data_IF_329680616238
#
_entry.id   IF_329680616238
#
_cell.length_a   1.000
_cell.length_b   1.000
_cell.length_c   1.000
_cell.angle_alpha   90.00
_cell.angle_beta   90.00
_cell.angle_gamma   90.00
#
_symmetry.space_group_name_H-M   'P 1'
#
loop_
_entity.id
_entity.type
_entity.pdbx_description
1 polymer ?
#
# COMPACT_ATOMS: atom_id res chain seq x y z
N UNK A 1 32.47 -2.19 -4.42
CA UNK A 1 31.28 -3.46 -3.54
C UNK A 1 30.54 -3.83 -3.19
N UNK A 2 29.58 -2.97 -3.85
CA UNK A 2 28.35 -2.75 -3.83
C UNK A 2 27.60 -4.17 -4.79
N UNK A 3 28.25 -4.23 -6.21
CA UNK A 3 27.53 -4.79 -7.31
C UNK A 3 29.64 -6.00 -7.36
N UNK A 4 29.31 -7.19 -8.09
CA UNK A 4 30.18 -7.95 -8.06
C UNK A 4 30.05 -8.54 -9.57
N UNK A 5 31.16 -8.67 -9.98
CA UNK A 5 30.67 -9.55 -11.12
C UNK A 5 31.30 -11.02 -10.93
N UNK A 6 30.69 -12.04 -11.59
CA UNK A 6 31.11 -13.44 -11.77
C UNK A 6 31.96 -13.93 -12.80
N UNK A 7 33.36 -14.20 -12.47
CA UNK A 7 34.53 -14.11 -13.80
C UNK A 7 33.68 -14.99 -14.77
N UNK A 8 33.29 -16.22 -14.87
CA UNK A 8 32.88 -17.11 -14.98
C UNK A 8 31.43 -17.02 -16.09
N UNK A 9 30.47 -16.07 -15.85
CA UNK A 9 29.54 -15.79 -16.41
C UNK A 9 29.21 -14.79 -16.88
N UNK A 10 30.26 -13.05 -17.03
CA UNK A 10 30.30 -12.24 -17.20
C UNK A 10 29.31 -11.64 -16.05
N UNK A 11 28.25 -12.49 -15.76
CA UNK A 11 27.21 -11.86 -14.96
C UNK A 11 26.98 -10.60 -13.91
N UNK A 12 27.04 -9.71 -14.33
CA UNK A 12 26.76 -8.89 -12.32
C UNK A 12 25.57 -9.28 -11.13
N UNK A 13 26.16 -9.35 -10.30
CA UNK A 13 25.00 -9.75 -8.78
C UNK A 13 25.52 -8.34 -8.16
N UNK A 14 24.23 -8.30 -7.20
CA UNK A 14 24.58 -7.36 -6.02
C UNK A 14 24.69 -8.16 -5.05
N UNK A 15 25.76 -7.56 -3.66
CA UNK A 15 26.39 -8.04 -2.63
C UNK A 15 25.29 -7.33 -1.56
N UNK A 16 26.08 -7.85 -0.39
CA UNK A 16 25.08 -8.16 0.93
C UNK A 16 25.37 -6.28 1.59
N UNK A 17 26.10 -5.62 0.71
CA UNK A 17 26.57 -3.97 1.53
C UNK A 17 25.13 -3.32 0.78
N UNK A 18 24.26 -3.86 -0.13
CA UNK A 18 23.44 -3.27 -0.88
C UNK A 18 22.12 -3.82 0.29
N UNK A 19 21.67 -4.86 0.79
CA UNK A 19 21.07 -4.73 2.04
C UNK A 19 21.27 -4.14 3.24
N UNK A 20 22.63 -3.76 3.48
CA UNK A 20 23.38 -2.69 4.55
C UNK A 20 22.46 -1.52 4.59
N UNK A 21 22.60 -1.20 3.24
CA UNK A 21 22.06 0.47 2.53
C UNK A 21 20.70 0.77 2.44
N UNK A 22 20.12 -1.01 1.95
CA UNK A 22 18.54 -0.52 2.50
C UNK A 22 17.70 -0.41 3.38
N UNK A 23 18.51 -1.22 4.83
CA UNK A 23 18.20 -0.98 6.52
C UNK A 23 18.20 0.25 6.67
N UNK A 24 19.33 1.33 6.27
CA UNK A 24 19.19 2.37 6.88
C UNK A 24 18.20 3.52 6.48
N UNK A 25 17.28 3.35 5.44
CA UNK A 25 16.38 4.05 4.90
C UNK A 25 15.13 4.26 5.95
N UNK A 26 14.76 3.30 6.18
CA UNK A 26 13.63 3.74 7.22
C UNK A 26 13.62 4.47 8.58
N UNK A 27 15.05 3.96 8.90
CA UNK A 27 15.92 5.01 10.54
C UNK A 27 16.32 6.06 10.30
N UNK A 28 15.56 6.84 9.13
CA UNK A 28 16.01 8.06 9.00
C UNK A 28 14.71 9.12 8.32
N UNK A 29 13.43 7.94 8.21
CA UNK A 29 12.57 8.73 8.07
C UNK A 29 11.05 9.21 9.02
N UNK A 30 11.31 9.91 9.28
CA UNK A 30 10.48 10.86 10.59
C UNK A 30 9.33 9.92 10.16
N UNK A 31 8.21 10.13 8.63
CA UNK A 31 6.80 9.53 8.36
C UNK A 31 6.98 8.14 9.23
N UNK A 32 8.06 7.12 9.11
CA UNK A 32 8.17 6.07 9.09
C UNK A 32 7.79 5.58 10.90
N UNK A 33 8.90 6.43 11.20
CA UNK A 33 9.41 6.14 12.50
C UNK A 33 7.82 6.97 13.35
N UNK A 34 6.98 7.52 12.96
CA UNK A 34 5.88 7.91 13.74
C UNK A 34 4.85 6.80 13.59
N UNK A 35 5.06 6.63 12.06
CA UNK A 35 3.76 5.04 11.99
C UNK A 35 3.82 3.92 12.61
N UNK A 36 4.86 3.34 12.50
CA UNK A 36 5.11 1.63 12.80
C UNK A 36 4.69 1.60 14.37
N UNK A 37 4.67 2.56 15.22
CA UNK A 37 4.28 2.11 16.27
C UNK A 37 2.59 1.67 16.52
N UNK A 38 2.07 2.74 15.56
CA UNK A 38 0.41 2.54 15.15
C UNK A 38 0.09 1.65 14.07
N UNK A 39 1.32 1.30 13.53
CA UNK A 39 0.82 -0.30 12.35
C UNK A 39 1.28 -1.27 12.80
N UNK A 40 2.00 -1.29 14.11
CA UNK A 40 2.41 -2.96 14.82
C UNK A 40 0.84 -2.60 16.20
N UNK A 41 0.05 -2.01 16.40
CA UNK A 41 -0.68 -2.24 17.03
C UNK A 41 -2.20 -2.40 16.20
N UNK A 42 -2.42 -2.07 15.06
CA UNK A 42 -3.44 -2.50 13.70
C UNK A 42 -3.34 -3.81 13.76
N UNK A 43 -1.99 -4.05 13.65
CA UNK A 43 -1.45 -5.50 12.75
C UNK A 43 -1.74 -6.67 13.76
N UNK A 44 -1.57 -6.55 15.35
CA UNK A 44 -1.49 -7.17 16.02
C UNK A 44 -3.31 -7.82 16.46
N UNK A 45 -4.02 -5.80 16.22
CA UNK A 45 -5.69 -6.37 16.31
C UNK A 45 -6.10 -6.90 14.80
N UNK A 46 -5.54 -6.43 14.13
CA UNK A 46 -6.55 -7.03 12.82
C UNK A 46 -5.84 -8.71 12.73
N UNK A 47 -4.88 -9.31 13.01
CA UNK A 47 -4.25 -10.57 13.20
C UNK A 47 -3.71 -10.64 12.01
N UNK A 48 -3.18 -9.67 10.95
CA UNK A 48 -2.91 -9.53 9.50
C UNK A 48 -1.93 -8.22 8.98
N UNK A 49 -1.18 -9.09 8.10
CA UNK A 49 -0.52 -7.98 7.28
C UNK A 49 -0.87 -6.83 7.21
N UNK A 50 -0.44 -5.74 7.65
CA UNK A 50 0.26 -4.46 7.36
C UNK A 50 0.81 -3.18 6.30
N UNK A 51 0.23 -3.08 5.59
CA UNK A 51 1.25 -2.22 4.34
C UNK A 51 0.78 -0.96 4.61
N UNK A 52 2.51 -0.30 4.61
CA UNK A 52 2.31 1.53 4.65
C UNK A 52 3.04 1.99 3.49
N UNK A 53 2.10 2.31 2.01
CA UNK A 53 2.82 3.08 1.07
C UNK A 53 2.40 4.84 0.94
N UNK A 54 3.49 5.25 0.12
CA UNK A 54 3.95 6.72 -0.04
C UNK A 54 3.12 6.75 -2.09
N UNK A 55 3.26 7.45 -2.18
CA UNK A 55 2.27 8.11 -3.78
C UNK A 55 3.98 7.90 -4.43
N UNK A 56 4.43 7.01 -4.96
CA UNK A 56 5.28 7.12 -6.83
C UNK A 56 4.68 7.25 -8.15
N UNK A 57 4.65 8.68 -8.42
CA UNK A 57 4.28 8.60 -9.55
C UNK A 57 2.46 8.27 -9.73
N UNK A 58 2.59 7.26 -10.65
CA UNK A 58 1.37 6.78 -11.46
C UNK A 58 1.11 5.20 -10.55
N UNK A 59 2.16 5.04 -9.48
CA UNK A 59 2.62 3.64 -8.51
C UNK A 59 2.23 4.40 -6.93
N UNK A 60 1.88 3.17 -6.28
CA UNK A 60 2.55 3.15 -4.67
C UNK A 60 3.82 2.69 -4.55
N UNK A 61 4.65 2.66 -3.83
CA UNK A 61 5.68 2.22 -2.80
C UNK A 61 5.19 1.95 -1.73
N UNK A 62 5.37 0.66 -1.33
CA UNK A 62 5.47 -0.08 0.20
C UNK A 62 6.57 0.61 1.17
N UNK A 63 6.55 1.34 2.07
CA UNK A 63 7.68 1.88 2.54
C UNK A 63 7.56 1.51 4.26
N UNK A 64 6.82 0.84 4.80
CA UNK A 64 6.58 -0.03 5.97
C UNK A 64 5.76 -1.31 5.53
N UNK A 65 6.16 -2.73 6.17
CA UNK A 65 5.22 -3.43 6.35
C UNK A 65 5.62 -3.91 7.82
N UNK A 66 4.50 -4.64 8.30
CA UNK A 66 3.86 -4.97 9.71
C UNK A 66 3.44 -6.61 9.21
N UNK A 67 4.07 -7.41 9.97
CA UNK A 67 3.34 -8.99 10.33
C UNK A 67 3.18 -9.05 11.34
N UNK A 68 2.27 -9.76 11.68
CA UNK A 68 1.35 -10.14 12.95
C UNK A 68 2.22 -11.32 13.86
N UNK A 69 2.09 -11.21 14.89
CA UNK A 69 2.93 -12.54 15.45
C UNK A 69 2.18 -13.81 15.26
N UNK A 70 1.02 -13.90 15.18
CA UNK A 70 0.21 -15.39 14.93
C UNK A 70 -0.01 -14.78 13.27
N UNK A 71 0.36 -14.31 12.17
CA UNK A 71 0.05 -14.45 10.69
C UNK A 71 0.02 -15.73 10.15
N UNK A 72 -0.74 -15.92 9.35
CA UNK A 72 -1.05 -17.41 8.91
C UNK A 72 -0.63 -16.89 7.13
N UNK A 73 -0.78 -15.46 6.63
CA UNK A 73 -0.57 -15.38 5.33
C UNK A 73 0.88 -14.53 4.95
N UNK A 74 1.74 -15.82 4.78
CA UNK A 74 3.32 -15.20 3.73
C UNK A 74 2.75 -14.28 2.39
N UNK A 75 3.15 -13.23 2.29
CA UNK A 75 2.77 -12.15 0.91
C UNK A 75 4.18 -12.05 0.93
N UNK A 76 3.84 -12.18 -0.61
CA UNK A 76 5.42 -11.64 -1.27
C UNK A 76 5.97 -10.12 -1.90
N UNK A 77 5.26 -9.18 -0.93
CA UNK A 77 5.84 -8.44 -0.49
C UNK A 77 6.32 -7.90 -0.22
N UNK A 78 7.09 -6.26 -0.93
CA UNK A 78 8.46 -6.20 0.21
C UNK A 78 8.80 -4.55 -0.03
N UNK A 79 9.46 -4.03 0.95
CA UNK A 79 9.91 -2.78 0.89
C UNK A 79 10.55 -2.68 -0.12
N UNK A 80 10.15 -1.42 -0.75
CA UNK A 80 10.96 -0.37 -1.97
C UNK A 80 9.80 -1.01 -3.13
N UNK A 81 8.82 -1.89 -3.08
CA UNK A 81 7.90 -2.53 -4.06
C UNK A 81 7.06 -1.06 -4.64
N UNK A 82 7.08 -1.33 -5.95
CA UNK A 82 6.28 -0.31 -6.40
C UNK A 82 4.82 -1.07 -7.28
N UNK A 83 3.96 -0.88 -7.00
CA UNK A 83 2.90 -1.33 -7.67
C UNK A 83 1.43 -0.31 -8.03
N UNK A 84 0.80 -0.44 -9.36
CA UNK A 84 0.33 0.55 -9.80
C UNK A 84 -1.36 0.51 -9.37
N UNK A 85 -1.32 1.94 -9.02
CA UNK A 85 -2.77 2.63 -7.97
C UNK A 85 -3.54 2.18 -8.24
N UNK A 86 -4.29 1.89 -9.50
CA UNK A 86 -5.42 1.68 -9.62
C UNK A 86 -5.90 0.02 -10.18
N UNK A 87 -4.59 -0.91 -9.22
CA UNK A 87 -4.64 -2.46 -9.04
C UNK A 87 -4.75 -3.04 -7.55
N UNK A 88 -4.62 -1.35 -6.87
CA UNK A 88 -4.34 -1.71 -5.38
C UNK A 88 -5.31 -0.97 -4.27
N UNK A 89 -5.77 -1.61 -3.24
CA UNK A 89 -6.73 -0.75 -2.47
C UNK A 89 -5.73 0.21 -1.82
N UNK A 90 -4.38 0.39 -1.66
CA UNK A 90 -4.03 1.69 -1.22
C UNK A 90 -3.88 2.77 -2.41
N UNK A 91 -3.46 2.22 -3.37
CA UNK A 91 -4.20 2.97 -4.73
C UNK A 91 -5.01 3.80 -4.90
N UNK A 92 -5.93 3.04 -4.46
CA UNK A 92 -7.22 2.99 -4.95
C UNK A 92 -8.06 4.39 -3.87
N UNK A 93 -7.53 4.22 -2.16
CA UNK A 93 -7.55 4.75 -1.51
C UNK A 93 -7.03 6.20 -1.67
N UNK A 94 -6.14 6.80 -2.14
CA UNK A 94 -5.13 7.81 -2.80
C UNK A 94 -5.65 8.45 -3.45
N UNK A 95 -6.64 7.52 -4.80
CA UNK A 95 -7.27 8.39 -5.87
C UNK A 95 -8.67 8.59 -5.57
N UNK A 96 -9.17 8.28 -4.73
CA UNK A 96 -10.69 8.56 -4.04
C UNK A 96 -10.24 10.21 -3.85
N UNK A 97 -9.44 10.72 -3.36
CA UNK A 97 -9.45 12.13 -2.28
C UNK A 97 -8.30 12.87 -3.45
N UNK A 98 -8.07 12.29 -4.75
CA UNK A 98 -7.70 13.31 -5.98
C UNK A 98 -8.43 13.91 -6.69
N UNK A 99 -8.66 15.16 -7.56
CA UNK A 99 -9.63 15.31 -8.33
C UNK A 99 -9.45 14.63 -9.95
N UNK A 100 -11.04 14.70 -10.29
CA UNK A 100 -10.99 13.75 -11.68
C UNK A 100 -10.00 13.48 -12.71
N UNK A 101 -9.62 15.00 -12.80
CA UNK A 101 -8.25 15.59 -13.69
C UNK A 101 -7.00 14.55 -12.98
N UNK A 102 -6.99 14.66 -11.78
CA UNK A 102 -5.71 13.53 -11.35
C UNK A 102 -5.57 12.31 -11.90
N UNK A 103 -6.74 11.64 -11.59
CA UNK A 103 -7.41 10.42 -11.86
C UNK A 103 -6.83 9.76 -13.53
N UNK A 104 -7.75 10.69 -14.10
CA UNK A 104 -7.58 10.45 -15.73
C UNK A 104 -6.30 10.84 -16.40
N UNK A 105 -5.10 11.69 -15.36
CA UNK A 105 -3.92 11.47 -15.44
C UNK A 105 -3.11 10.59 -15.68
N UNK A 106 -3.41 10.20 -14.02
CA UNK A 106 -2.62 8.86 -14.01
C UNK A 106 -3.25 7.56 -15.03
N UNK A 107 -4.55 7.44 -14.88
CA UNK A 107 -4.76 6.34 -15.54
C UNK A 107 -3.74 6.30 -16.93
N UNK A 108 -3.61 7.47 -18.00
CA UNK A 108 -3.40 7.67 -19.07
C UNK A 108 -2.13 7.10 -19.25
N UNK A 109 -1.26 7.78 -18.18
CA UNK A 109 -0.14 7.45 -17.86
C UNK A 109 0.33 5.61 -17.22
N UNK A 110 -0.28 5.28 -17.41
CA UNK A 110 -0.28 3.77 -16.34
C UNK A 110 -0.21 2.79 -17.36
N UNK A 111 0.35 1.99 -17.13
CA UNK A 111 0.08 0.46 -18.15
C UNK A 111 -0.59 -0.29 -17.64
N UNK A 112 -1.56 -0.36 -18.27
CA UNK A 112 -3.17 -1.59 -17.86
C UNK A 112 -2.95 -3.03 -17.78
N UNK A 113 -2.53 -3.64 -17.12
CA UNK A 113 -2.38 -4.95 -16.81
C UNK A 113 -3.34 -5.87 -16.36
N UNK A 114 -4.18 -7.10 -16.78
CA UNK A 114 -4.74 -7.53 -16.15
C UNK A 114 -4.31 -8.65 -15.25
N UNK A 115 -3.90 -8.20 -13.79
CA UNK A 115 -3.22 -9.67 -13.16
C UNK A 115 -4.08 -10.52 -13.07
N UNK A 116 -5.54 -10.56 -12.59
CA UNK A 116 -6.22 -11.90 -12.45
C UNK A 116 -7.29 -11.36 -12.73
N UNK A 117 -9.05 -12.13 -13.27
CA UNK A 117 -10.13 -12.05 -14.00
C UNK A 117 -10.83 -10.63 -13.55
N UNK A 118 -10.27 -9.98 -12.17
CA UNK A 118 -10.92 -9.12 -10.95
C UNK A 118 -10.53 -7.74 -11.40
N UNK A 119 -9.02 -7.66 -11.72
CA UNK A 119 -8.41 -6.41 -11.83
C UNK A 119 -9.40 -5.57 -12.98
N UNK A 120 -9.20 -4.37 -12.83
CA UNK A 120 -9.89 -3.19 -13.29
C UNK A 120 -8.99 -3.16 -14.17
N UNK A 121 -9.91 -2.55 -15.39
CA UNK A 121 -9.53 -2.85 -16.91
C UNK A 121 -9.66 -1.21 -17.79
N UNK A 122 -11.10 -0.89 -17.55
CA UNK A 122 -11.20 0.52 -17.46
C UNK A 122 -11.31 1.53 -16.78
N UNK A 123 -11.39 2.70 -16.97
CA UNK A 123 -11.20 4.43 -16.63
C UNK A 123 -13.51 4.39 -16.03
N UNK A 124 -13.84 4.13 -16.41
CA UNK A 124 -15.16 3.86 -16.21
C UNK A 124 -15.74 2.80 -14.89
N UNK A 125 -14.93 1.88 -14.80
CA UNK A 125 -14.89 1.21 -13.67
C UNK A 125 -13.98 1.36 -12.52
N UNK A 126 -12.84 2.11 -12.97
CA UNK A 126 -11.93 2.50 -11.55
C UNK A 126 -13.17 3.92 -11.15
N UNK A 127 -13.05 4.38 -12.00
CA UNK A 127 -14.29 6.16 -11.79
C UNK A 127 -15.61 5.29 -10.29
N UNK A 128 -16.15 3.97 -10.75
CA UNK A 128 -17.29 3.66 -10.25
C UNK A 128 -16.69 3.28 -8.13
N UNK A 129 -15.15 2.61 -8.92
CA UNK A 129 -15.10 2.10 -7.63
C UNK A 129 -14.13 2.86 -6.54
N UNK A 130 -14.24 4.14 -7.42
CA UNK A 130 -13.34 5.49 -6.45
C UNK A 130 -14.56 6.05 -5.61
N UNK A 131 -16.17 6.19 -6.17
CA UNK A 131 -17.11 6.98 -5.80
C UNK A 131 -17.39 6.18 -4.73
N UNK A 132 -17.44 4.94 -5.13
CA UNK A 132 -17.90 3.52 -3.88
C UNK A 132 -16.79 3.95 -2.28
N UNK A 133 -15.50 3.85 -2.75
CA UNK A 133 -14.44 4.17 -1.66
C UNK A 133 -14.63 5.67 -0.92
N UNK A 134 -15.03 6.69 -1.91
CA UNK A 134 -15.55 8.41 -1.13
C UNK A 134 -16.86 7.82 -0.46
N UNK A 135 -17.57 6.86 -0.48
CA UNK A 135 -19.06 6.80 0.01
C UNK A 135 -18.70 5.98 1.68
N UNK A 136 -17.42 4.93 1.10
CA UNK A 136 -17.72 4.18 2.49
C UNK A 136 -16.31 4.70 3.64
N UNK A 137 -15.73 5.13 2.61
CA UNK A 137 -14.11 5.67 3.68
C UNK A 137 -13.55 4.87 3.28
N UNK A 138 -13.14 3.68 3.02
CA UNK A 138 -11.78 2.86 2.55
C UNK A 138 -12.44 2.34 1.25
N UNK A 139 -11.21 1.85 0.40
CA UNK A 139 -11.40 0.97 -0.55
C UNK A 139 -11.06 -0.64 -0.64
N UNK A 140 -11.34 -1.00 -1.49
CA UNK A 140 -10.95 -2.44 -1.46
C UNK A 140 -10.53 -2.90 -2.74
N UNK A 141 -9.80 -3.95 -2.54
CA UNK A 141 -8.96 -4.65 -3.37
C UNK A 141 -9.59 -6.15 -3.52
N UNK A 142 -10.25 -7.01 -4.26
CA UNK A 142 -11.04 -7.94 -4.20
C UNK A 142 -10.41 -9.15 -5.19
N UNK A 143 -9.06 -9.55 -4.90
CA UNK A 143 -8.30 -10.43 -5.83
C UNK A 143 -7.65 -9.50 -6.82
N UNK A 144 -7.64 -8.53 -6.95
CA UNK A 144 -7.33 -7.82 -8.19
C UNK A 144 -6.15 -8.22 -8.56
N UNK A 145 -5.07 -7.80 -8.03
CA UNK A 145 -3.35 -7.82 -7.56
C UNK A 145 -2.82 -9.06 -7.69
N UNK A 146 -3.71 -10.81 -6.82
CA UNK A 146 -3.22 -11.11 -6.72
C UNK A 146 -4.13 -12.28 -6.18
N UNK A 147 -4.17 -13.37 -6.84
CA UNK A 147 -5.79 -14.12 -6.63
C UNK A 147 -5.70 -15.09 -4.98
N UNK A 148 -6.40 -14.92 -4.61
CA UNK A 148 -6.69 -15.59 -2.96
C UNK A 148 -6.41 -14.56 -1.84
N UNK A 149 -5.90 -13.22 -2.09
CA UNK A 149 -5.71 -11.79 -1.47
C UNK A 149 -6.37 -11.15 -1.71
N UNK A 150 -7.36 -10.33 -1.01
CA UNK A 150 -7.77 -9.63 -0.91
C UNK A 150 -7.31 -8.31 0.48
N UNK A 151 -7.45 -6.68 0.11
CA UNK A 151 -7.29 -5.78 0.59
C UNK A 151 -8.19 -4.47 1.11
N UNK A 152 -8.06 -4.56 2.16
CA UNK A 152 -8.89 -2.81 2.86
C UNK A 152 -7.54 -1.66 3.17
N UNK A 153 -7.97 -0.67 2.48
CA UNK A 153 -7.12 0.66 2.18
C UNK A 153 -8.05 2.00 2.93
N UNK A 154 -7.39 2.84 3.57
CA UNK A 154 -7.25 4.30 3.81
C UNK A 154 -6.29 4.72 3.13
N UNK A 155 -6.59 6.12 2.86
CA UNK A 155 -5.05 6.89 2.42
C UNK A 155 -5.32 7.77 3.27
N UNK A 156 -3.83 8.70 3.56
CA UNK A 156 -3.39 9.05 4.65
C UNK A 156 -2.78 10.61 3.95
N UNK A 157 -3.40 12.13 4.80
CA UNK A 157 -3.06 13.00 3.76
C UNK A 157 -2.02 13.74 4.50
N UNK A 158 -1.51 14.79 3.78
CA UNK A 158 -0.20 15.24 4.36
C UNK A 158 -0.69 16.60 4.80
N UNK A 159 0.48 17.45 5.28
CA UNK A 159 0.46 18.70 5.80
C UNK A 159 -0.51 19.50 5.13
N UNK A 160 -0.27 18.87 3.31
CA UNK A 160 -1.14 20.18 2.75
C UNK A 160 -2.57 19.56 2.31
N UNK A 161 -2.75 18.77 3.30
CA UNK A 161 -4.16 18.00 2.61
C UNK A 161 -4.38 16.84 1.19
N UNK A 162 -3.13 16.71 0.81
CA UNK A 162 -3.12 15.93 0.13
C UNK A 162 -2.93 14.63 -0.06
N UNK A 163 -3.54 13.66 -0.75
CA UNK A 163 -3.26 12.01 0.18
C UNK A 163 -1.64 11.57 -0.48
N UNK A 164 -1.04 11.67 0.09
CA UNK A 164 0.30 11.73 0.18
C UNK A 164 0.99 9.93 0.47
N UNK A 165 0.56 9.30 1.73
CA UNK A 165 0.60 7.49 2.14
C UNK A 165 -1.00 7.28 2.24
N UNK A 166 -0.55 6.05 2.31
CA UNK A 166 -1.74 5.16 2.65
C UNK A 166 -1.23 3.74 3.42
N UNK A 167 -2.56 3.77 4.25
CA UNK A 167 -2.33 2.10 5.23
C UNK A 167 -3.39 0.70 4.64
N UNK A 168 -2.81 -0.30 3.89
CA UNK A 168 -4.05 -1.18 4.12
C UNK A 168 -3.96 -2.38 5.10
N UNK A 169 -5.05 -3.12 5.29
CA UNK A 169 -4.94 -4.57 6.05
C UNK A 169 -4.96 -5.65 5.07
N UNK A 170 -4.10 -6.41 4.74
CA UNK A 170 -4.25 -7.23 3.69
C UNK A 170 -4.37 -8.87 4.14
N UNK A 171 -5.16 -9.86 3.60
CA UNK A 171 -5.11 -10.97 4.29
C UNK A 171 -5.75 -11.56 3.03
N UNK A 172 -6.40 -13.14 3.26
CA UNK A 172 -7.29 -13.89 2.51
C UNK A 172 -8.34 -13.42 2.07
N UNK A 173 -8.97 -13.75 1.05
CA UNK A 173 -9.92 -13.01 0.39
C UNK A 173 -11.50 -13.24 1.70
N UNK A 174 -11.09 -15.21 1.85
CA UNK A 174 -12.31 -15.93 2.67
C UNK A 174 -12.60 -14.79 4.31
N UNK A 175 -11.11 -14.51 4.75
CA UNK A 175 -10.91 -13.92 5.84
C UNK A 175 -11.37 -12.32 5.45
N UNK A 176 -10.76 -11.77 4.87
CA UNK A 176 -11.36 -10.23 4.37
C UNK A 176 -12.77 -10.23 4.22
N UNK A 177 -13.41 -10.95 3.84
CA UNK A 177 -15.02 -10.89 3.57
C UNK A 177 -15.47 -11.15 4.82
N UNK A 178 -15.33 -11.80 5.73
CA UNK A 178 -15.54 -12.22 7.08
C UNK A 178 -15.34 -11.57 8.00
N UNK A 179 -14.05 -10.75 7.94
CA UNK A 179 -13.57 -9.76 8.91
C UNK A 179 -14.10 -7.88 7.94
N UNK A 180 -14.59 -7.77 7.00
CA UNK A 180 -14.73 -6.33 6.05
C UNK A 180 -15.00 -5.41 6.90
N UNK A 181 -15.86 -5.37 7.62
CA UNK A 181 -16.75 -4.68 8.80
C UNK A 181 -15.53 -4.13 10.08
N UNK A 182 -15.12 -4.66 10.36
CA UNK A 182 -14.20 -4.91 11.94
C UNK A 182 -12.74 -4.67 10.99
N UNK A 183 -11.94 -4.82 9.77
CA UNK A 183 -11.45 -4.12 9.02
C UNK A 183 -11.28 -2.63 8.89
N UNK A 184 -12.41 -2.41 8.46
CA UNK A 184 -12.34 -0.92 8.21
C UNK A 184 -12.71 0.22 9.04
N UNK A 185 -13.33 -0.37 10.44
CA UNK A 185 -13.38 0.63 11.27
C UNK A 185 -12.00 0.46 12.06
N UNK A 186 -11.29 -0.46 11.91
CA UNK A 186 -9.65 -0.47 12.41
C UNK A 186 -8.93 0.61 11.31
N UNK A 187 -9.35 0.44 10.58
CA UNK A 187 -8.60 1.62 9.25
C UNK A 187 -9.32 2.39 9.33
N UNK A 188 -10.40 3.27 9.90
CA UNK A 188 -10.80 4.83 9.64
C UNK A 188 -10.28 5.05 11.53
N UNK A 189 -10.05 4.40 12.46
CA UNK A 189 -9.61 4.61 13.30
C UNK A 189 -8.20 5.55 13.52
N UNK A 190 -7.29 4.32 12.73
CA UNK A 190 -5.80 4.57 12.06
C UNK A 190 -5.79 5.30 11.78
N UNK A 191 -6.35 6.17 10.75
CA UNK A 191 -6.43 7.39 9.61
C UNK A 191 -6.27 8.60 10.43
N UNK A 192 -7.62 8.59 10.94
CA UNK A 192 -7.22 9.56 11.78
C UNK A 192 -6.22 9.81 12.62
N UNK A 193 -5.59 9.17 13.65
CA UNK A 193 -4.16 8.98 14.25
C UNK A 193 -3.28 9.45 13.65
N UNK A 194 -2.80 8.96 11.88
CA UNK A 194 -1.86 8.96 11.62
C UNK A 194 -1.95 10.51 10.39
N UNK A 195 -3.51 10.64 10.47
CA UNK A 195 -3.28 12.00 9.92
C UNK A 195 -2.71 13.50 10.77
N UNK A 196 -3.46 13.25 12.03
CA UNK A 196 -2.94 14.14 13.22
C UNK A 196 -1.46 14.00 13.15
N UNK A 197 -0.89 12.79 13.58
CA UNK A 197 0.62 12.68 13.95
C UNK A 197 1.80 13.25 12.61
N UNK A 198 1.41 12.72 11.32
CA UNK A 198 1.99 13.62 10.31
C UNK A 198 1.65 14.47 10.03
N UNK A 199 0.51 15.49 10.34
CA UNK A 199 0.05 16.64 9.60
C UNK A 199 0.93 17.73 11.35
N UNK A 200 1.00 17.35 12.04
CA UNK A 200 1.69 18.02 13.09
C UNK A 200 3.59 17.84 13.18
N UNK A 201 3.92 17.04 12.52
CA UNK A 201 5.44 16.54 12.72
C UNK A 201 6.15 17.09 11.21
N UNK A 202 5.78 17.35 10.45
CA UNK A 202 6.11 17.69 8.84
C UNK A 202 5.70 19.18 8.41
#
# INVERSE_FOLDING_TARGET
>A
GYVRQNENTSRYGLTYKMLALGQRVPQHSTVIQLAHPLLQQLSEQACETIHFAERSDTNIRYIDKVIPSSGVVVMGSCLGMELPMYSTAVGKSMMADMSRQEVEDIWSRSQIITYTPNTVSSLPELERQLEECRLAGVSYDWEEREPGISCVAVDILDVTGRPAYAVSISSSDARMRQNQDRYADLLREVKVRLTELIGYSL
#
